data_IF_624993227261
#
_entry.id   IF_624993227261
#
_cell.length_a   1.000
_cell.length_b   1.000
_cell.length_c   1.000
_cell.angle_alpha   90.00
_cell.angle_beta   90.00
_cell.angle_gamma   90.00
#
_symmetry.space_group_name_H-M   'P 1'
#
loop_
_entity.id
_entity.type
_entity.pdbx_description
1 polymer ?
#
# COMPACT_ATOMS: atom_id res chain seq x y z
N UNK A 1 30.60 29.32 -13.93
CA UNK A 1 30.48 28.78 -14.99
C UNK A 1 29.56 29.30 -16.08
N UNK A 2 29.99 29.26 -16.93
CA UNK A 2 28.96 30.14 -18.03
C UNK A 2 27.81 28.68 -18.86
N UNK A 3 26.49 29.42 -19.03
CA UNK A 3 25.72 28.66 -19.70
C UNK A 3 26.24 27.30 -20.50
N UNK A 4 27.23 27.64 -21.64
CA UNK A 4 27.42 26.95 -22.68
C UNK A 4 27.98 25.83 -22.05
N UNK A 5 29.06 26.13 -21.54
CA UNK A 5 30.49 25.26 -20.59
C UNK A 5 29.35 24.24 -19.78
N UNK A 6 28.30 24.57 -19.22
CA UNK A 6 27.26 23.77 -18.16
C UNK A 6 26.45 22.90 -19.17
N UNK A 7 25.92 23.37 -20.45
CA UNK A 7 25.31 22.71 -21.45
C UNK A 7 26.23 21.58 -22.20
N UNK A 8 27.81 21.83 -22.58
CA UNK A 8 28.51 20.95 -23.03
C UNK A 8 28.59 19.98 -21.98
N UNK A 9 29.34 20.14 -20.80
CA UNK A 9 29.62 18.88 -19.40
C UNK A 9 28.05 18.23 -19.60
N UNK A 10 26.70 18.94 -19.48
CA UNK A 10 25.67 17.79 -19.47
C UNK A 10 25.32 17.04 -20.92
N UNK A 11 25.83 17.54 -21.93
CA UNK A 11 25.69 16.84 -22.69
C UNK A 11 26.83 15.65 -22.76
N UNK A 12 27.28 15.97 -22.21
CA UNK A 12 28.99 14.69 -22.27
C UNK A 12 28.66 13.72 -21.27
N UNK A 13 28.00 14.49 -20.34
CA UNK A 13 27.23 13.36 -18.93
C UNK A 13 26.36 12.26 -19.39
N UNK A 14 25.43 12.99 -19.84
CA UNK A 14 24.28 12.12 -20.74
C UNK A 14 24.96 11.16 -21.35
N UNK A 15 25.58 11.77 -22.50
CA UNK A 15 26.63 10.19 -23.58
C UNK A 15 27.20 9.32 -23.29
N UNK A 16 27.72 9.64 -21.74
CA UNK A 16 28.45 8.66 -21.27
C UNK A 16 27.64 7.92 -19.97
N UNK A 17 25.92 8.28 -19.67
CA UNK A 17 26.15 7.33 -18.93
C UNK A 17 24.60 6.33 -19.51
N UNK A 18 24.32 7.02 -20.98
CA UNK A 18 22.75 6.07 -21.64
C UNK A 18 23.24 5.22 -22.06
N UNK A 19 24.48 4.06 -22.11
CA UNK A 19 24.66 2.92 -22.41
C UNK A 19 24.41 2.35 -21.29
N UNK A 20 24.81 2.39 -19.60
CA UNK A 20 23.99 1.46 -18.84
C UNK A 20 22.31 1.59 -18.48
N UNK A 21 22.10 2.95 -18.19
CA UNK A 21 20.54 3.40 -18.36
C UNK A 21 19.68 2.01 -19.68
N UNK A 22 20.50 1.64 -20.84
CA UNK A 22 19.40 1.05 -21.99
C UNK A 22 19.82 -0.28 -21.65
N UNK A 23 20.62 -0.86 -21.24
CA UNK A 23 21.38 -1.98 -20.84
C UNK A 23 20.54 -2.54 -19.12
N UNK A 24 19.71 -1.43 -18.65
CA UNK A 24 19.47 -2.11 -17.27
C UNK A 24 18.03 -2.08 -17.83
N UNK A 25 17.36 -1.14 -18.67
CA UNK A 25 16.11 -1.56 -19.78
C UNK A 25 15.68 -3.42 -19.79
N UNK A 26 16.86 -3.01 -20.62
CA UNK A 26 16.92 -4.42 -21.73
C UNK A 26 16.74 -5.80 -20.43
N UNK A 27 17.59 -5.65 -20.01
CA UNK A 27 18.00 -6.61 -18.20
C UNK A 27 16.43 -6.77 -17.54
N UNK A 28 15.61 -5.89 -17.45
CA UNK A 28 14.73 -5.87 -16.66
C UNK A 28 13.44 -6.84 -17.59
N UNK A 29 13.64 -6.15 -18.90
CA UNK A 29 12.35 -6.05 -19.74
C UNK A 29 12.24 -7.77 -20.31
N UNK A 30 13.33 -8.52 -20.67
CA UNK A 30 14.26 -9.69 -21.13
C UNK A 30 14.53 -10.88 -20.44
N UNK A 31 15.20 -10.16 -18.94
CA UNK A 31 15.55 -10.81 -17.44
C UNK A 31 16.94 -11.55 -18.23
N UNK A 32 17.68 -10.55 -18.65
CA UNK A 32 19.02 -10.83 -19.09
C UNK A 32 19.91 -10.27 -17.73
N UNK A 33 20.65 -10.64 -17.61
CA UNK A 33 21.44 -10.45 -16.53
C UNK A 33 23.04 -10.69 -16.92
N UNK A 34 23.31 -11.03 -17.96
CA UNK A 34 25.00 -10.89 -18.85
C UNK A 34 25.11 -10.07 -19.04
N UNK A 35 26.54 -9.48 -18.69
CA UNK A 35 26.79 -7.87 -19.12
C UNK A 35 27.38 -8.18 -20.63
N UNK A 36 27.88 -9.32 -21.19
CA UNK A 36 28.51 -9.32 -22.29
C UNK A 36 27.52 -9.86 -23.39
N UNK A 37 26.16 -9.97 -23.30
CA UNK A 37 24.72 -10.07 -23.97
C UNK A 37 23.88 -8.88 -23.72
N UNK A 38 24.02 -8.26 -22.80
CA UNK A 38 23.53 -6.75 -22.66
C UNK A 38 24.31 -6.06 -23.40
N UNK A 39 25.82 -6.44 -23.70
CA UNK A 39 26.69 -5.38 -24.49
C UNK A 39 26.56 -5.61 -25.95
N UNK A 40 26.09 -7.23 -26.08
CA UNK A 40 26.01 -6.92 -27.44
C UNK A 40 24.39 -6.41 -28.19
N UNK A 41 23.48 -6.35 -27.39
CA UNK A 41 22.41 -6.13 -27.56
C UNK A 41 22.44 -4.20 -27.07
N UNK A 42 23.07 -3.76 -26.57
CA UNK A 42 23.31 -2.42 -26.82
C UNK A 42 23.69 -1.79 -27.95
N UNK A 43 25.29 -2.60 -28.55
CA UNK A 43 25.61 -2.39 -29.37
C UNK A 43 24.82 -2.70 -31.04
N UNK A 44 23.70 -3.34 -30.68
CA UNK A 44 23.01 -3.21 -31.94
C UNK A 44 21.85 -2.34 -31.92
N UNK A 45 21.36 -1.92 -30.77
CA UNK A 45 20.46 -1.04 -30.74
C UNK A 45 21.28 0.36 -31.15
N UNK A 46 22.34 0.74 -30.75
CA UNK A 46 22.98 1.99 -30.99
C UNK A 46 23.10 2.56 -32.63
N UNK A 47 23.51 0.59 -33.19
CA UNK A 47 23.56 0.93 -34.83
C UNK A 47 22.12 0.77 -35.43
N UNK A 48 21.14 0.40 -35.18
CA UNK A 48 20.32 0.52 -35.60
C UNK A 48 18.99 1.86 -35.88
N UNK A 49 19.53 2.40 -37.23
CA UNK A 49 18.99 3.39 -37.77
C UNK A 49 17.73 3.78 -37.75
N UNK A 50 17.02 3.04 -37.50
CA UNK A 50 15.19 2.60 -37.54
C UNK A 50 14.86 2.95 -36.31
N UNK A 51 15.47 2.83 -35.12
CA UNK A 51 15.33 3.22 -34.30
C UNK A 51 15.02 4.83 -33.73
N UNK A 52 14.39 4.94 -32.65
CA UNK A 52 13.82 6.48 -32.94
C UNK A 52 14.14 6.41 -30.89
N UNK A 53 14.00 5.54 -30.18
CA UNK A 53 14.25 5.62 -28.88
C UNK A 53 14.19 3.71 -28.73
N UNK A 54 14.96 3.31 -27.41
CA UNK A 54 14.46 1.99 -27.13
C UNK A 54 13.41 1.37 -27.08
N UNK A 55 12.46 1.81 -26.80
CA UNK A 55 10.66 1.82 -26.58
C UNK A 55 10.24 1.32 -28.07
N UNK A 56 11.22 1.63 -29.15
CA UNK A 56 10.75 1.80 -30.48
C UNK A 56 11.46 0.39 -31.02
N UNK A 57 12.45 -0.19 -30.34
CA UNK A 57 13.69 -0.74 -31.06
C UNK A 57 13.10 -2.51 -30.59
N UNK A 58 13.12 -3.32 -31.97
CA UNK A 58 13.06 -4.74 -31.71
C UNK A 58 13.91 -5.30 -31.65
N UNK A 59 14.17 -5.74 -29.69
CA UNK A 59 14.74 -6.07 -28.87
C UNK A 59 14.82 -7.57 -28.95
N UNK A 60 13.76 -8.22 -29.08
CA UNK A 60 13.49 -9.61 -30.02
C UNK A 60 14.24 -9.91 -31.08
N UNK A 61 14.44 -9.67 -32.01
CA UNK A 61 14.78 -9.27 -33.19
C UNK A 61 16.19 -9.53 -33.27
N UNK A 62 17.09 -8.52 -32.47
CA UNK A 62 18.20 -8.42 -31.87
C UNK A 62 18.81 -9.79 -31.29
N UNK A 63 17.89 -10.39 -30.40
CA UNK A 63 18.58 -10.97 -29.21
C UNK A 63 18.36 -12.18 -30.39
N UNK A 64 17.54 -12.41 -31.13
CA UNK A 64 17.21 -13.81 -32.39
C UNK A 64 18.18 -13.65 -32.87
N UNK A 65 18.85 -12.40 -33.59
CA UNK A 65 19.97 -12.59 -34.48
C UNK A 65 21.10 -12.67 -33.64
N UNK A 66 21.58 -12.28 -32.84
CA UNK A 66 22.73 -12.97 -32.05
C UNK A 66 23.14 -13.71 -30.97
N UNK A 67 21.77 -14.65 -31.52
CA UNK A 67 21.74 -16.42 -31.18
C UNK A 67 21.68 -16.36 -29.48
N UNK A 68 21.20 -15.62 -28.78
CA UNK A 68 21.04 -15.89 -27.65
C UNK A 68 19.98 -17.08 -26.98
N UNK A 69 20.28 -17.66 -26.33
CA UNK A 69 19.75 -18.96 -25.62
C UNK A 69 19.23 -18.32 -24.07
N UNK A 70 18.11 -18.20 -24.38
CA UNK A 70 16.94 -17.75 -22.67
C UNK A 70 16.61 -18.43 -22.39
N UNK A 71 16.78 -19.99 -22.58
CA UNK A 71 16.71 -20.75 -21.59
C UNK A 71 17.50 -21.53 -20.38
N UNK A 72 18.80 -20.93 -20.72
CA UNK A 72 20.05 -21.11 -19.57
C UNK A 72 20.09 -20.25 -18.59
N UNK A 73 19.17 -18.95 -18.45
CA UNK A 73 19.28 -18.19 -17.28
C UNK A 73 18.30 -18.07 -16.15
N UNK A 74 17.37 -18.96 -16.44
CA UNK A 74 15.75 -19.32 -16.13
C UNK A 74 16.13 -19.27 -14.42
N UNK A 75 16.37 -18.88 -13.35
CA UNK A 75 16.37 -19.05 -11.78
C UNK A 75 14.79 -18.69 -11.60
N UNK A 76 14.39 -19.97 -10.73
CA UNK A 76 12.50 -20.61 -10.66
C UNK A 76 12.50 -19.36 -9.40
N UNK A 77 10.99 -18.63 -9.56
CA UNK A 77 10.28 -18.46 -8.93
C UNK A 77 8.92 -18.46 -9.23
N UNK A 78 8.12 -19.26 -8.62
CA UNK A 78 6.75 -19.73 -7.73
C UNK A 78 5.86 -19.80 -9.45
N UNK A 79 4.56 -21.07 -9.74
CA UNK A 79 4.36 -20.92 -10.77
C UNK A 79 2.86 -20.23 -10.17
N UNK A 80 2.05 -20.18 -10.82
CA UNK A 80 0.96 -19.51 -10.49
C UNK A 80 -0.03 -20.53 -10.34
N UNK A 81 -1.15 -20.33 -9.35
CA UNK A 81 -2.08 -21.99 -9.20
C UNK A 81 -3.18 -21.08 -10.02
N UNK A 82 -3.73 -22.27 -11.00
CA UNK A 82 -5.28 -22.15 -11.57
C UNK A 82 -6.40 -21.80 -10.62
N UNK A 83 -7.39 -21.64 -11.01
CA UNK A 83 -8.76 -21.53 -10.48
C UNK A 83 -10.07 -21.73 -11.23
N UNK A 84 -10.29 -23.33 -11.38
CA UNK A 84 -11.62 -23.12 -12.08
C UNK A 84 -12.40 -24.40 -10.87
N UNK A 85 -13.43 -23.23 -11.03
CA UNK A 85 -14.88 -24.04 -10.63
C UNK A 85 -15.50 -25.40 -9.88
N UNK A 86 -16.20 -24.09 -8.24
CA UNK A 86 -17.31 -24.93 -7.78
C UNK A 86 -18.41 -24.16 -7.59
N UNK A 87 -19.51 -24.96 -8.41
CA UNK A 87 -20.81 -24.26 -7.94
C UNK A 87 -21.67 -24.90 -7.10
N UNK A 88 -22.48 -24.51 -6.60
CA UNK A 88 -23.98 -24.99 -5.53
C UNK A 88 -23.30 -25.12 -4.12
N UNK A 89 -24.35 -23.94 -3.43
CA UNK A 89 -26.09 -23.98 -3.05
C UNK A 89 -25.94 -22.81 -1.83
N UNK A 90 -27.30 -22.58 -2.51
CA UNK A 90 -27.73 -20.78 -1.89
C UNK A 90 -27.60 -21.56 -0.01
N UNK A 91 -27.57 -20.78 0.55
CA UNK A 91 -28.15 -20.41 2.09
C UNK A 91 -27.80 -18.58 2.44
N UNK A 92 -28.68 -18.33 2.82
CA UNK A 92 -28.64 -16.90 3.38
C UNK A 92 -27.55 -16.10 3.97
N UNK A 93 -27.81 -14.39 3.35
CA UNK A 93 -26.93 -13.32 3.84
C UNK A 93 -26.52 -13.36 5.67
N UNK A 94 -24.73 -12.49 4.77
CA UNK A 94 -23.39 -12.90 5.55
C UNK A 94 -22.58 -13.82 5.48
N UNK A 95 -21.87 -13.33 3.67
CA UNK A 95 -20.90 -13.72 3.70
C UNK A 95 -19.73 -12.89 3.91
N UNK A 96 -18.69 -12.73 4.62
CA UNK A 96 -17.78 -11.69 4.47
C UNK A 96 -17.04 -11.57 2.78
N UNK A 97 -17.21 -10.58 2.31
CA UNK A 97 -16.95 -9.89 0.94
C UNK A 97 -16.30 -9.39 0.87
N UNK A 98 -14.89 -9.56 0.79
CA UNK A 98 -13.38 -8.80 0.51
C UNK A 98 -13.61 -7.57 -0.07
N UNK A 99 -14.48 -8.12 -1.49
CA UNK A 99 -14.83 -7.12 -2.83
C UNK A 99 -15.39 -5.26 -1.93
N UNK A 100 -16.08 -6.04 -0.93
CA UNK A 100 -16.99 -4.75 -0.55
C UNK A 100 -15.88 -3.85 0.77
N UNK A 101 -15.65 -4.32 1.18
CA UNK A 101 -13.97 -3.10 1.79
C UNK A 101 -13.26 -2.77 0.39
N UNK A 102 -12.62 -3.27 -0.63
CA UNK A 102 -11.74 -2.88 -1.46
C UNK A 102 -12.40 -1.88 -2.57
N UNK A 103 -13.97 -1.35 -2.77
CA UNK A 103 -14.22 -0.27 -2.99
C UNK A 103 -14.42 0.99 -2.50
N UNK A 104 -14.45 0.74 -1.42
CA UNK A 104 -13.77 1.81 -0.44
C UNK A 104 -12.24 2.54 -0.96
N UNK A 105 -11.46 1.90 -0.97
CA UNK A 105 -10.14 1.93 -0.63
C UNK A 105 -9.68 3.59 -1.71
N UNK A 106 -9.39 4.51 -1.71
CA UNK A 106 -8.44 5.40 -2.14
C UNK A 106 -7.69 4.91 -3.24
N UNK A 107 -7.73 5.73 -4.41
CA UNK A 107 -6.28 5.40 -5.62
C UNK A 107 -5.28 6.21 -4.95
N UNK A 108 -4.29 5.38 -4.27
CA UNK A 108 -3.01 6.03 -3.83
C UNK A 108 -1.43 6.07 -4.74
N UNK A 109 -0.95 7.29 -5.00
CA UNK A 109 0.47 7.24 -5.15
C UNK A 109 1.40 6.38 -4.41
N UNK A 110 2.73 6.14 -5.15
CA UNK A 110 3.51 5.48 -4.43
C UNK A 110 4.24 6.38 -3.21
N UNK A 111 4.02 7.51 -3.37
CA UNK A 111 4.50 8.19 -1.82
C UNK A 111 3.54 7.71 -0.90
N UNK A 112 2.54 8.14 -1.16
CA UNK A 112 0.98 7.81 -0.08
C UNK A 112 1.18 6.35 0.35
N UNK A 113 1.57 5.48 -0.78
CA UNK A 113 1.39 3.90 -0.32
C UNK A 113 2.77 3.44 0.14
N UNK A 114 3.38 4.44 0.74
CA UNK A 114 4.85 3.90 1.25
C UNK A 114 3.90 4.48 2.97
N UNK A 115 3.53 5.71 2.79
CA UNK A 115 3.45 5.84 4.14
C UNK A 115 2.10 5.34 4.69
N UNK A 116 1.29 4.42 3.90
CA UNK A 116 0.36 3.83 4.41
C UNK A 116 1.21 2.16 5.10
N UNK A 117 2.08 1.47 4.36
CA UNK A 117 2.56 1.22 4.78
C UNK A 117 3.62 1.13 5.81
N UNK A 118 4.05 2.09 5.69
CA UNK A 118 4.89 2.63 7.28
C UNK A 118 4.11 2.42 8.52
N UNK A 119 2.52 3.21 8.54
CA UNK A 119 1.59 3.67 9.23
C UNK A 119 0.92 2.17 9.62
N UNK A 120 0.78 1.17 9.17
CA UNK A 120 0.24 -0.60 9.21
C UNK A 120 1.09 -0.89 9.93
N UNK A 121 2.56 -1.16 9.90
CA UNK A 121 3.84 -1.48 10.63
C UNK A 121 3.76 -1.02 12.13
N UNK A 122 3.62 0.53 11.93
CA UNK A 122 3.99 1.38 13.39
C UNK A 122 2.40 2.17 13.32
N UNK A 123 1.76 2.17 14.14
CA UNK A 123 0.23 2.98 14.12
C UNK A 123 0.43 3.34 15.30
N UNK A 124 1.70 3.53 16.36
CA UNK A 124 1.89 4.53 17.56
C UNK A 124 2.94 5.80 16.90
N UNK A 125 2.75 6.09 15.80
CA UNK A 125 4.25 6.98 15.24
C UNK A 125 2.95 8.26 15.54
N UNK A 126 3.61 9.75 15.61
CA UNK A 126 2.39 10.55 15.20
C UNK A 126 3.31 10.38 13.79
N UNK A 127 1.85 11.36 13.28
CA UNK A 127 1.95 11.47 11.99
C UNK A 127 2.76 12.21 11.01
N UNK A 128 3.21 13.10 11.91
CA UNK A 128 3.74 14.47 11.46
C UNK A 128 6.14 13.69 11.89
N UNK A 129 6.09 12.47 12.00
CA UNK A 129 7.17 11.95 12.27
C UNK A 129 6.71 11.38 10.93
N UNK A 130 6.29 9.97 11.04
CA UNK A 130 6.07 9.52 9.88
C UNK A 130 6.12 9.94 8.31
N UNK A 131 5.66 10.85 8.37
CA UNK A 131 5.33 11.62 6.93
C UNK A 131 6.68 12.41 6.73
N UNK A 132 7.53 12.55 7.74
CA UNK A 132 9.22 13.16 7.42
C UNK A 132 10.16 12.07 7.44
N UNK A 133 9.79 10.96 8.11
CA UNK A 133 10.64 9.77 7.73
C UNK A 133 10.10 9.32 6.08
N UNK A 134 9.14 9.22 5.76
CA UNK A 134 8.68 8.70 4.39
C UNK A 134 9.12 9.60 3.14
N UNK A 135 8.96 11.27 3.41
CA UNK A 135 9.66 12.22 2.70
C UNK A 135 11.06 12.07 2.34
N UNK A 136 11.63 11.70 2.97
CA UNK A 136 13.08 11.99 2.99
C UNK A 136 13.31 10.43 2.15
N UNK A 137 12.38 9.39 2.61
CA UNK A 137 12.95 8.41 1.93
C UNK A 137 12.44 7.93 0.62
N UNK A 138 11.87 9.25 0.20
CA UNK A 138 10.72 9.17 -1.35
C UNK A 138 11.92 10.47 -1.86
N UNK A 139 12.88 10.87 -1.30
CA UNK A 139 13.64 11.34 -2.37
C UNK A 139 14.89 10.94 -3.10
N UNK A 140 14.76 11.43 -4.32
CA UNK A 140 15.67 10.54 -5.32
C UNK A 140 16.99 10.43 -5.44
N UNK A 141 17.86 9.41 -5.07
CA UNK A 141 19.37 9.50 -4.70
C UNK A 141 19.79 9.27 -6.17
N UNK A 142 19.15 9.10 -7.58
CA UNK A 142 20.48 8.86 -8.47
C UNK A 142 19.45 10.85 -9.26
N UNK A 143 21.07 11.38 -9.78
CA UNK A 143 20.99 12.58 -10.37
C UNK A 143 20.17 12.45 -11.81
N UNK A 144 19.87 11.87 -12.48
CA UNK A 144 19.21 11.74 -13.59
C UNK A 144 17.79 11.89 -13.07
N UNK A 145 16.94 11.70 -12.10
CA UNK A 145 15.42 11.72 -11.51
C UNK A 145 15.31 12.98 -10.78
N UNK A 146 16.60 13.04 -9.70
CA UNK A 146 17.20 14.51 -9.51
C UNK A 146 16.44 15.54 -10.66
N UNK A 147 16.86 15.81 -11.63
CA UNK A 147 17.00 16.92 -12.40
C UNK A 147 15.54 16.33 -13.38
N UNK A 148 15.26 15.11 -13.12
CA UNK A 148 13.52 14.89 -13.95
C UNK A 148 13.05 16.04 -13.32
N UNK A 149 13.08 15.96 -12.10
CA UNK A 149 11.73 16.55 -10.88
C UNK A 149 12.01 18.00 -10.66
N UNK A 150 13.44 18.36 -11.21
CA UNK A 150 13.45 19.99 -11.44
C UNK A 150 12.74 20.88 -12.10
N UNK A 151 11.74 20.62 -13.12
CA UNK A 151 10.74 21.55 -13.63
C UNK A 151 9.39 21.46 -13.09
N UNK A 152 9.13 20.37 -12.12
CA UNK A 152 8.11 20.44 -11.35
C UNK A 152 8.23 21.19 -9.71
N UNK A 153 9.53 21.16 -9.23
CA UNK A 153 9.48 21.69 -8.07
C UNK A 153 10.39 23.20 -7.96
N UNK A 154 10.82 23.39 -9.81
CA UNK A 154 10.47 25.14 -9.86
C UNK A 154 8.97 25.30 -10.00
N UNK A 155 7.88 25.12 -11.21
CA UNK A 155 6.63 25.09 -10.95
C UNK A 155 6.08 25.58 -9.37
N UNK A 156 6.40 24.49 -8.82
CA UNK A 156 5.59 24.47 -7.58
C UNK A 156 5.85 25.43 -6.37
N UNK A 157 7.40 25.86 -6.86
CA UNK A 157 8.27 27.03 -5.99
C UNK A 157 8.87 26.32 -4.61
N UNK A 158 9.03 25.14 -5.03
CA UNK A 158 9.68 24.32 -3.85
C UNK A 158 11.40 24.76 -3.46
N UNK A 159 11.99 25.04 -4.44
CA UNK A 159 13.30 25.32 -4.55
C UNK A 159 13.37 26.70 -4.37
N UNK A 160 12.43 27.93 -4.47
CA UNK A 160 12.46 28.80 -3.24
C UNK A 160 12.38 28.71 -2.11
N UNK A 161 11.25 27.93 -1.54
CA UNK A 161 10.51 27.63 -0.15
C UNK A 161 11.82 26.93 0.57
N UNK A 162 13.09 25.95 -0.44
CA UNK A 162 14.24 25.05 -0.07
C UNK A 162 14.95 26.09 0.28
N UNK A 163 15.00 27.43 -0.47
CA UNK A 163 16.08 28.22 -0.25
C UNK A 163 16.14 28.70 0.91
N UNK A 164 14.59 29.52 1.09
CA UNK A 164 14.28 30.17 2.18
C UNK A 164 14.47 29.57 3.58
N UNK A 165 13.87 28.50 3.90
CA UNK A 165 13.49 27.90 5.00
C UNK A 165 15.24 26.99 5.34
N UNK A 166 16.12 26.75 4.29
CA UNK A 166 17.16 25.51 5.01
C UNK A 166 18.48 26.83 4.23
N UNK A 167 18.34 27.53 3.34
CA UNK A 167 19.21 28.44 2.86
C UNK A 167 19.95 27.38 1.46
N UNK A 168 20.99 28.22 0.81
CA UNK A 168 21.52 27.48 -0.46
C UNK A 168 22.62 26.97 0.45
N UNK A 169 23.08 25.66 -0.42
CA UNK A 169 24.13 24.92 0.34
C UNK A 169 25.52 25.00 -1.13
N UNK A 170 25.15 25.71 -1.93
CA UNK A 170 25.34 26.14 -3.36
C UNK A 170 25.83 24.37 -4.08
N UNK A 171 25.49 23.27 -3.53
CA UNK A 171 25.72 21.84 -3.93
C UNK A 171 24.04 21.58 -5.12
N UNK A 172 24.25 22.14 -6.28
CA UNK A 172 22.93 22.33 -7.01
C UNK A 172 21.73 20.71 -6.39
N UNK A 173 22.52 19.66 -6.70
CA UNK A 173 21.53 18.48 -6.02
C UNK A 173 21.10 18.69 -4.93
N UNK A 174 22.08 18.77 -4.08
CA UNK A 174 21.47 19.31 -1.96
C UNK A 174 19.91 20.06 -2.30
N UNK A 175 20.42 20.84 -3.35
CA UNK A 175 19.42 22.05 -3.28
C UNK A 175 18.22 21.34 -3.95
N UNK A 176 18.50 20.72 -4.90
CA UNK A 176 16.97 20.12 -5.46
C UNK A 176 16.55 18.71 -4.48
N UNK A 177 17.24 18.35 -3.62
CA UNK A 177 16.66 16.85 -3.09
C UNK A 177 16.20 17.81 -1.98
N UNK A 178 16.39 19.20 -1.43
CA UNK A 178 15.34 19.50 -0.05
C UNK A 178 14.27 20.08 -0.75
N UNK A 179 14.25 20.68 -1.90
CA UNK A 179 12.90 20.94 -2.61
C UNK A 179 12.01 19.87 -2.58
N UNK A 180 12.65 18.36 -3.29
CA UNK A 180 12.24 17.03 -3.25
C UNK A 180 11.33 16.64 -1.90
N UNK A 181 12.30 16.97 -1.53
CA UNK A 181 11.77 16.27 0.17
C UNK A 181 10.46 17.43 0.72
N UNK A 182 10.85 18.50 0.54
CA UNK A 182 9.40 19.49 0.54
C UNK A 182 7.87 19.05 -0.46
N UNK A 183 8.14 19.06 -1.27
CA UNK A 183 7.39 18.39 -2.21
C UNK A 183 6.73 17.19 -1.55
N UNK A 184 7.57 16.02 -1.17
CA UNK A 184 6.92 14.81 -0.73
C UNK A 184 6.05 15.29 0.72
N UNK A 185 6.37 15.98 1.11
CA UNK A 185 6.05 16.36 2.08
C UNK A 185 4.60 17.15 2.49
N UNK A 186 4.71 18.17 0.91
CA UNK A 186 3.43 18.75 0.84
C UNK A 186 2.37 17.83 0.40
N UNK A 187 2.62 17.21 -0.57
CA UNK A 187 1.68 15.46 -1.32
C UNK A 187 1.22 14.46 0.01
N UNK A 188 1.66 14.19 0.41
CA UNK A 188 1.66 13.07 2.24
C UNK A 188 0.58 13.95 2.74
N UNK A 189 0.85 15.76 3.17
CA UNK A 189 -0.31 16.16 3.91
C UNK A 189 -1.20 16.22 3.06
N UNK A 190 -1.14 16.66 1.69
CA UNK A 190 -2.59 16.61 0.64
C UNK A 190 -3.87 15.37 0.56
N UNK A 191 -2.76 14.35 1.03
CA UNK A 191 -3.44 13.28 0.79
C UNK A 191 -3.90 12.43 2.12
N UNK A 192 -3.31 13.07 3.21
CA UNK A 192 -3.07 12.42 4.27
C UNK A 192 -4.51 11.64 4.96
N UNK A 193 -5.55 12.02 4.73
CA UNK A 193 -7.25 11.59 5.22
C UNK A 193 -7.12 10.03 4.35
N UNK A 194 -7.20 10.28 2.76
CA UNK A 194 -7.26 8.90 1.93
C UNK A 194 -6.17 7.95 2.58
N UNK A 195 -4.65 8.33 3.12
CA UNK A 195 -3.66 7.60 3.86
C UNK A 195 -4.39 6.58 4.61
N UNK A 196 -4.75 7.39 5.71
CA UNK A 196 -5.37 7.32 7.20
C UNK A 196 -6.50 6.17 6.64
N UNK A 197 -7.55 6.34 5.94
CA UNK A 197 -8.67 5.60 5.72
C UNK A 197 -8.49 4.71 5.05
N UNK A 198 -7.40 4.44 4.18
CA UNK A 198 -6.53 3.12 3.40
C UNK A 198 -5.92 1.91 5.07
N UNK A 199 -5.32 2.63 5.50
CA UNK A 199 -5.19 1.75 6.81
C UNK A 199 -5.75 1.28 7.76
N UNK A 200 -7.14 2.33 8.03
CA UNK A 200 -8.58 1.72 8.44
C UNK A 200 -8.99 0.79 7.72
N UNK A 201 -8.89 1.03 6.48
CA UNK A 201 -10.26 -0.38 5.84
C UNK A 201 -9.24 -1.28 5.92
N UNK A 202 -8.06 -1.21 5.99
CA UNK A 202 -7.41 -2.72 5.87
C UNK A 202 -7.03 -3.34 7.19
N UNK A 203 -7.11 -2.46 8.27
CA UNK A 203 -7.26 -2.71 9.74
C UNK A 203 -8.56 -3.78 9.96
N UNK A 204 -9.93 -2.74 9.64
CA UNK A 204 -11.46 -3.45 9.27
C UNK A 204 -11.10 -4.57 8.40
N UNK A 205 -10.78 -4.91 7.35
CA UNK A 205 -10.75 -5.79 6.83
C UNK A 205 -10.44 -7.29 7.14
N UNK A 206 -9.11 -7.04 7.84
CA UNK A 206 -8.04 -7.99 8.63
C UNK A 206 -9.22 -8.57 9.71
N UNK A 207 -10.15 -8.47 10.17
CA UNK A 207 -11.00 -8.80 11.46
C UNK A 207 -12.23 -9.84 10.35
N UNK A 208 -12.58 -9.88 9.28
CA UNK A 208 -13.19 -10.86 8.22
C UNK A 208 -14.56 -10.52 9.00
N UNK A 209 -14.98 -9.14 9.00
CA UNK A 209 -16.25 -9.15 9.68
C UNK A 209 -16.97 -8.28 8.42
N UNK A 210 -17.89 -8.97 7.99
CA UNK A 210 -19.00 -8.16 6.99
C UNK A 210 -18.85 -6.47 6.97
N UNK A 211 -19.05 -6.07 5.90
CA UNK A 211 -19.36 -4.10 5.63
C UNK A 211 -20.62 -4.07 6.11
N UNK A 212 -20.60 -3.68 7.53
CA UNK A 212 -22.06 -3.31 7.91
C UNK A 212 -21.81 -1.52 7.83
N UNK A 213 -22.93 -1.14 7.99
CA UNK A 213 -23.97 0.56 8.13
C UNK A 213 -22.70 0.84 8.92
N UNK A 214 -22.70 0.82 10.26
CA UNK A 214 -21.93 1.35 10.90
C UNK A 214 -20.23 1.22 10.62
N UNK A 215 -19.92 0.01 10.21
CA UNK A 215 -18.52 0.47 10.11
C UNK A 215 -18.11 1.03 8.80
N UNK A 216 -19.26 1.60 8.01
CA UNK A 216 -18.74 2.00 6.69
C UNK A 216 -19.30 3.12 6.52
N UNK A 217 -20.38 4.19 8.06
CA UNK A 217 -20.30 5.29 8.26
C UNK A 217 -18.93 5.58 9.43
N UNK A 218 -18.43 5.09 9.86
CA UNK A 218 -16.98 5.44 11.00
C UNK A 218 -15.87 5.22 9.54
N UNK A 219 -15.59 4.67 8.66
CA UNK A 219 -14.30 4.64 7.56
C UNK A 219 -14.91 5.58 7.01
N UNK A 220 -16.49 6.16 6.83
CA UNK A 220 -16.68 7.52 5.63
C UNK A 220 -16.30 8.54 6.57
N UNK A 221 -16.34 9.29 8.07
CA UNK A 221 -15.98 9.83 8.72
C UNK A 221 -14.62 10.35 9.24
N UNK A 222 -13.40 9.36 8.49
CA UNK A 222 -12.16 9.62 8.48
C UNK A 222 -12.20 10.71 7.82
N UNK A 223 -11.75 12.00 8.25
CA UNK A 223 -11.43 13.62 7.77
C UNK A 223 -10.84 14.26 8.80
N UNK A 224 -10.43 15.19 7.79
CA UNK A 224 -9.44 16.22 8.69
C UNK A 224 -8.17 15.94 9.63
N UNK A 225 -7.40 14.99 9.08
CA UNK A 225 -6.30 14.44 10.01
C UNK A 225 -5.08 15.45 10.34
N UNK A 226 -5.26 15.77 11.42
CA UNK A 226 -4.29 16.72 11.68
C UNK A 226 -2.73 15.94 12.38
N UNK A 227 -1.83 16.84 11.53
CA UNK A 227 -0.45 16.09 11.35
C UNK A 227 0.35 16.00 13.24
N UNK A 228 -0.20 16.31 14.12
CA UNK A 228 0.07 16.20 15.18
C UNK A 228 -1.09 14.84 15.98
N UNK A 229 -1.56 14.36 15.46
CA UNK A 229 -1.88 13.22 15.78
C UNK A 229 -1.27 11.77 15.61
N UNK A 230 -1.51 11.22 16.49
CA UNK A 230 -1.43 9.80 16.25
C UNK A 230 -2.58 9.00 15.39
N UNK A 231 -2.03 7.89 14.87
CA UNK A 231 -3.31 7.01 14.13
C UNK A 231 -4.08 6.29 15.22
N UNK A 232 -3.34 5.67 16.43
CA UNK A 232 -4.19 4.97 17.53
C UNK A 232 -5.78 5.47 17.59
N UNK A 233 -6.02 6.62 17.97
CA UNK A 233 -7.05 6.78 18.28
C UNK A 233 -8.61 6.23 17.35
N UNK A 234 -7.54 7.06 16.26
CA UNK A 234 -8.91 6.82 14.94
C UNK A 234 -8.99 5.10 14.78
N UNK A 235 -7.85 4.53 14.96
CA UNK A 235 -8.01 2.87 14.72
C UNK A 235 -8.62 2.77 16.13
N UNK A 236 -8.74 2.87 17.56
CA UNK A 236 -9.39 2.18 18.82
C UNK A 236 -10.62 2.36 18.53
N UNK A 237 -11.50 3.93 17.97
CA UNK A 237 -12.16 4.07 17.76
C UNK A 237 -13.17 3.35 16.72
N UNK A 238 -12.35 3.00 15.45
CA UNK A 238 -12.71 1.92 14.46
C UNK A 238 -12.80 0.48 15.17
N UNK A 239 -11.80 -0.31 16.18
CA UNK A 239 -12.30 -0.91 16.75
C UNK A 239 -13.80 -1.47 17.51
N UNK A 240 -13.84 -0.24 18.01
CA UNK A 240 -14.98 -0.47 18.95
C UNK A 240 -16.31 -0.55 18.38
N UNK A 241 -16.07 0.50 17.21
CA UNK A 241 -17.25 0.00 16.20
C UNK A 241 -17.82 -0.91 15.74
N UNK A 242 -16.10 -2.15 15.32
CA UNK A 242 -16.49 -3.48 15.01
C UNK A 242 -16.94 -4.36 16.44
N UNK A 243 -16.27 -3.96 17.02
CA UNK A 243 -17.12 -4.33 18.53
C UNK A 243 -18.66 -4.35 18.67
N UNK A 244 -19.20 -3.28 18.74
CA UNK A 244 -20.67 -3.13 18.47
C UNK A 244 -21.33 -3.75 17.37
N UNK A 245 -20.63 -3.85 16.75
CA UNK A 245 -21.56 -4.37 15.33
C UNK A 245 -21.25 -6.01 15.27
N UNK A 246 -20.26 -6.57 15.35
CA UNK A 246 -20.05 -7.65 16.24
C UNK A 246 -20.93 -8.56 17.34
N UNK A 247 -21.20 -8.10 17.85
CA UNK A 247 -22.30 -7.68 18.97
C UNK A 247 -23.72 -7.80 18.28
N UNK A 248 -23.99 -6.74 17.84
CA UNK A 248 -25.50 -7.08 17.21
C UNK A 248 -25.69 -8.09 16.41
N UNK A 249 -24.31 -8.63 15.49
CA UNK A 249 -25.07 -9.88 14.69
C UNK A 249 -24.75 -10.74 15.52
N UNK A 250 -24.35 -10.88 17.04
CA UNK A 250 -24.45 -11.99 17.55
C UNK A 250 -26.17 -12.16 18.25
N UNK A 251 -26.37 -10.92 18.65
CA UNK A 251 -27.69 -10.84 19.18
C UNK A 251 -28.84 -11.54 18.13
N UNK A 252 -28.82 -11.09 16.78
CA UNK A 252 -29.53 -11.24 15.68
C UNK A 252 -29.10 -12.86 15.53
N UNK A 253 -28.49 -13.42 15.23
CA UNK A 253 -27.77 -14.82 15.42
C UNK A 253 -28.67 -15.68 16.78
N UNK A 254 -28.02 -15.09 17.95
CA UNK A 254 -29.34 -15.91 18.78
C UNK A 254 -30.96 -15.69 18.90
N UNK A 255 -31.34 -14.57 18.03
CA UNK A 255 -32.56 -14.06 18.09
C UNK A 255 -33.63 -15.19 16.71
N UNK A 256 -32.45 -15.69 15.78
CA UNK A 256 -33.18 -16.44 14.79
C UNK A 256 -33.17 -18.12 14.75
N UNK A 257 -32.03 -18.16 15.93
CA UNK A 257 -32.08 -19.41 16.75
C UNK A 257 -33.15 -19.52 17.91
N UNK A 258 -33.90 -18.39 18.56
CA UNK A 258 -35.22 -18.56 19.19
C UNK A 258 -34.89 -18.49 20.73
N UNK A 259 -33.67 -17.71 20.92
CA UNK A 259 -33.16 -17.49 22.53
C UNK A 259 -33.39 -16.03 22.75
N UNK A 260 -34.20 -16.21 23.91
CA UNK A 260 -34.50 -14.85 24.23
C UNK A 260 -33.08 -14.59 25.12
N UNK A 261 -33.07 -12.95 24.98
CA UNK A 261 -31.41 -12.55 25.47
C UNK A 261 -31.81 -11.69 26.73
N UNK A 262 -31.43 -12.45 27.69
CA UNK A 262 -31.69 -11.45 28.74
C UNK A 262 -30.25 -10.91 29.65
N UNK A 263 -30.76 -10.39 31.24
CA UNK A 263 -29.17 -9.60 31.11
C UNK A 263 -27.88 -10.44 31.26
N UNK A 264 -28.39 -11.77 31.66
CA UNK A 264 -27.67 -13.21 31.83
C UNK A 264 -26.85 -12.97 30.95
N UNK A 265 -27.41 -13.12 29.53
CA UNK A 265 -26.68 -13.45 28.27
C UNK A 265 -26.38 -12.43 27.21
N UNK A 266 -26.72 -10.89 27.59
CA UNK A 266 -25.87 -9.78 27.69
C UNK A 266 -24.96 -9.76 27.82
N UNK A 267 -24.05 -10.13 29.15
CA UNK A 267 -22.94 -9.99 29.70
C UNK A 267 -22.13 -11.23 29.18
N UNK A 268 -22.55 -12.04 28.02
CA UNK A 268 -21.54 -12.92 27.30
C UNK A 268 -21.04 -12.02 26.06
N UNK A 269 -22.34 -11.65 25.75
CA UNK A 269 -22.19 -10.54 24.31
C UNK A 269 -21.89 -9.48 24.77
N UNK A 270 -21.47 -8.89 25.39
CA UNK A 270 -20.51 -7.47 25.84
C UNK A 270 -19.37 -7.89 26.10
N UNK A 271 -18.72 -9.26 25.80
CA UNK A 271 -17.54 -9.98 25.58
C UNK A 271 -16.93 -9.68 24.25
N UNK A 272 -17.74 -10.25 23.80
CA UNK A 272 -17.57 -9.68 21.95
C UNK A 272 -16.70 -8.77 22.07
N UNK A 273 -15.46 -8.75 21.93
CA UNK A 273 -14.90 -7.60 21.38
C UNK A 273 -13.45 -7.83 20.75
N UNK A 274 -13.25 -6.89 19.90
CA UNK A 274 -11.61 -6.87 19.26
C UNK A 274 -10.00 -7.29 20.04
N UNK A 275 -10.51 -6.48 21.28
CA UNK A 275 -9.37 -7.12 22.41
C UNK A 275 -9.34 -8.43 22.30
N UNK A 276 -10.72 -9.31 23.00
CA UNK A 276 -10.45 -10.70 23.24
C UNK A 276 -10.10 -11.51 22.08
N UNK A 277 -9.87 -11.38 20.44
CA UNK A 277 -9.21 -12.05 19.83
C UNK A 277 -7.93 -12.60 20.05
N UNK A 278 -7.49 -13.64 19.92
CA UNK A 278 -6.12 -14.28 20.24
C UNK A 278 -6.03 -14.61 18.38
N UNK A 279 -4.64 -14.01 18.36
CA UNK A 279 -3.92 -13.47 17.26
C UNK A 279 -3.49 -14.84 16.03
N UNK A 280 -4.85 -15.71 16.18
CA UNK A 280 -5.03 -16.23 14.75
C UNK A 280 -7.05 -16.42 14.58
N UNK A 281 -7.41 -15.72 15.88
CA UNK A 281 -9.15 -16.11 15.34
C UNK A 281 -9.60 -14.62 14.61
N UNK A 282 -10.51 -14.65 13.79
CA UNK A 282 -11.38 -13.25 13.20
C UNK A 282 -12.55 -13.11 13.87
N UNK A 283 -13.30 -12.20 13.63
CA UNK A 283 -14.41 -12.19 14.51
C UNK A 283 -15.11 -13.07 14.64
N UNK A 284 -15.77 -13.13 13.01
CA UNK A 284 -16.92 -14.42 13.13
C UNK A 284 -16.83 -15.30 14.19
N UNK A 285 -15.45 -15.89 13.89
CA UNK A 285 -14.99 -17.12 14.94
C UNK A 285 -15.39 -17.14 16.59
N UNK A 286 -14.92 -15.64 16.60
CA UNK A 286 -15.27 -15.26 18.20
C UNK A 286 -17.17 -15.23 18.51
N UNK A 287 -17.58 -14.69 17.33
CA UNK A 287 -18.96 -14.76 17.88
C UNK A 287 -19.53 -16.07 17.97
N UNK A 288 -18.77 -16.42 16.84
CA UNK A 288 -19.49 -18.42 16.87
C UNK A 288 -18.93 -19.36 18.32
N UNK A 289 -18.12 -18.99 19.00
CA UNK A 289 -17.71 -19.43 19.98
C UNK A 289 -17.98 -19.39 21.20
N UNK A 290 -18.77 -17.34 21.15
CA UNK A 290 -19.20 -17.00 22.42
C UNK A 290 -20.83 -17.37 22.76
N UNK A 291 -21.34 -17.58 21.17
CA UNK A 291 -22.45 -18.25 20.72
C UNK A 291 -23.11 -19.12 21.28
N UNK A 292 -21.72 -20.53 21.17
CA UNK A 292 -21.65 -21.73 21.85
C UNK A 292 -21.56 -21.92 23.08
N UNK A 293 -20.60 -20.89 23.77
CA UNK A 293 -20.69 -20.91 25.23
C UNK A 293 -22.01 -20.94 25.79
N UNK A 294 -22.67 -19.96 24.90
CA UNK A 294 -23.99 -19.12 25.86
C UNK A 294 -25.10 -20.48 25.86
N UNK A 295 -25.18 -21.30 24.25
CA UNK A 295 -25.85 -22.27 24.76
C UNK A 295 -25.67 -23.43 25.16
N UNK A 296 -23.90 -23.67 25.84
CA UNK A 296 -23.61 -25.05 26.52
C UNK A 296 -24.51 -24.68 28.15
N UNK A 297 -24.23 -23.30 28.19
CA UNK A 297 -24.14 -22.74 29.78
C UNK A 297 -26.78 -22.52 30.04
N UNK A 298 -26.82 -22.78 29.03
CA UNK A 298 -28.44 -22.99 29.02
C UNK A 298 -28.69 -24.37 29.06
N UNK A 299 -27.99 -24.99 28.22
CA UNK A 299 -28.38 -26.62 28.40
C UNK A 299 -28.58 -26.85 29.73
N UNK A 300 -26.94 -27.12 29.95
CA UNK A 300 -26.68 -27.09 31.96
C UNK A 300 -27.65 -27.03 32.86
N UNK A 301 -28.28 -25.39 32.52
CA UNK A 301 -29.37 -24.94 33.66
C UNK A 301 -30.60 -25.50 33.62
N UNK A 302 -30.72 -26.20 32.40
CA UNK A 302 -32.03 -26.92 31.94
C UNK A 302 -31.90 -28.26 32.76
N UNK A 303 -30.80 -29.53 32.76
CA UNK A 303 -30.23 -29.95 33.65
C UNK A 303 -30.49 -30.11 34.88
N UNK A 304 -30.37 -29.03 35.13
CA UNK A 304 -29.93 -28.77 36.75
C UNK A 304 -31.41 -28.48 37.77
N UNK A 305 -32.65 -28.29 36.61
CA UNK A 305 -34.11 -27.61 37.27
C UNK A 305 -34.56 -28.95 37.14
N UNK A 306 -34.14 -30.45 36.81
CA UNK A 306 -35.25 -31.65 36.46
C UNK A 306 -34.92 -32.56 38.05
#
# INVERSE_FOLDING_TARGET
>A
MSYYEVRANVNQLISENYEDYVKSLISIEKNINNEDCLNSIYNEFINDNNAASIFDADIDGYIEKLGIDLEDERVIHGEPVSYEEEQEREVDREKFNKNDYENLKPDLDNASFTLYDYLLYDNQAYLSDAINEVADQSVDIYYSDLLKSLPDLENGGYYERAAEEFGLTGDLYKDIMTAQYLRNIDELYENLDDIVKSVAISIAEDYELPLTEGIEEALNNISDCNKHDSIEPIIDELKDTIGYEAQDIAKEKLSREGIDINDDIEEYIEEITVYELDGNQNMMDLINDKIEEIKEDLEINKDMSR
#
